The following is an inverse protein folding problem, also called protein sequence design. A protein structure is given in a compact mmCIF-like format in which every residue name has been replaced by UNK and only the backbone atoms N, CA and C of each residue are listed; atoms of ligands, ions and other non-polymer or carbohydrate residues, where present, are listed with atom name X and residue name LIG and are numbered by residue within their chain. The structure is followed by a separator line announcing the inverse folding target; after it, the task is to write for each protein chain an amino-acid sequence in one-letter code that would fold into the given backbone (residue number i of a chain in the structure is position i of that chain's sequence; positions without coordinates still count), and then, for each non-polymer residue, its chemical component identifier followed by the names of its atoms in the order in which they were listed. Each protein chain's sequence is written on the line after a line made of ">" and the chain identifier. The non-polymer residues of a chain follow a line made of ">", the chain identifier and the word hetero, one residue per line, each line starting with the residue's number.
data_IF_522126997431
#
_entry.id   IF_522126997431
#
_cell.length_a   1.000
_cell.length_b   1.000
_cell.length_c   1.000
_cell.angle_alpha   90.00
_cell.angle_beta   90.00
_cell.angle_gamma   90.00
#
_symmetry.space_group_name_H-M   'P 1'
#
loop_
_entity.id
_entity.type
_entity.pdbx_description
1 polymer ?
#
# COMPACT_ATOMS: atom_id res chain seq x y z
N UNK A 1 18.50 4.62 5.95
CA UNK A 1 17.18 5.06 6.17
C UNK A 1 16.37 3.73 6.57
N UNK A 2 15.79 3.69 7.33
CA UNK A 2 14.16 2.80 7.64
C UNK A 2 13.90 3.15 6.85
N UNK A 3 12.53 1.87 6.08
CA UNK A 3 11.80 2.23 5.24
C UNK A 3 11.17 0.27 5.15
N UNK A 4 9.51 0.59 5.03
CA UNK A 4 9.02 -0.71 5.09
C UNK A 4 7.75 -0.46 3.93
N UNK A 5 7.16 -1.86 3.28
CA UNK A 5 6.11 -1.81 2.79
C UNK A 5 4.88 -2.40 3.18
N UNK A 6 4.04 -1.98 2.53
CA UNK A 6 2.45 -2.54 3.25
C UNK A 6 1.90 -2.92 1.80
N UNK A 7 1.19 -4.33 1.70
CA UNK A 7 0.69 -4.86 1.11
C UNK A 7 -0.52 -5.30 1.21
N UNK A 8 -1.44 -4.78 0.30
CA UNK A 8 -3.13 -5.50 0.00
C UNK A 8 -3.05 -6.46 -0.78
N UNK A 9 -4.10 -7.45 -0.65
CA UNK A 9 -3.94 -8.52 -1.67
C UNK A 9 -5.46 -8.78 -1.98
N UNK A 10 -5.76 -8.83 -3.86
CA UNK A 10 -6.94 -8.96 -4.30
C UNK A 10 -7.18 -10.58 -4.13
N UNK A 11 -8.36 -10.77 -3.54
CA UNK A 11 -8.69 -12.59 -3.52
C UNK A 11 -9.69 -12.36 -4.56
N UNK A 12 -9.47 -13.61 -5.59
CA UNK A 12 -10.58 -14.06 -6.89
C UNK A 12 -10.86 -15.17 -6.33
N UNK A 13 -12.40 -15.49 -6.46
CA UNK A 13 -12.84 -16.69 -5.93
C UNK A 13 -13.31 -17.14 -7.27
N UNK A 14 -13.20 -18.72 -7.97
CA UNK A 14 -13.79 -18.96 -8.68
C UNK A 14 -15.18 -19.89 -8.11
N UNK A 15 -16.13 -18.91 -9.35
CA UNK A 15 -17.21 -19.33 -9.43
C UNK A 15 -17.74 -20.98 -9.86
N UNK A 16 -17.39 -21.93 -9.45
CA UNK A 16 -17.94 -23.19 -9.50
C UNK A 16 -19.72 -23.46 -9.42
N UNK A 17 -20.19 -23.17 -10.89
CA UNK A 17 -21.05 -23.94 -10.29
C UNK A 17 -21.77 -25.30 -9.61
N UNK A 18 -21.27 -25.84 -9.66
CA UNK A 18 -20.65 -27.15 -9.13
C UNK A 18 -20.21 -27.64 -7.48
N UNK A 19 -19.76 -26.71 -6.98
CA UNK A 19 -19.25 -26.63 -5.91
C UNK A 19 -19.84 -25.55 -4.71
N UNK A 20 -19.79 -26.06 -3.70
CA UNK A 20 -20.32 -25.93 -2.50
C UNK A 20 -19.51 -24.60 -1.97
N UNK A 21 -18.42 -24.03 -2.40
CA UNK A 21 -17.48 -22.95 -1.88
C UNK A 21 -18.28 -21.47 -1.82
N UNK A 22 -18.88 -21.70 -0.98
CA UNK A 22 -19.45 -19.83 -1.14
C UNK A 22 -18.83 -19.24 0.18
N UNK A 23 -17.81 -18.92 0.42
CA UNK A 23 -17.13 -17.94 0.97
C UNK A 23 -16.86 -16.54 0.30
N UNK A 24 -17.70 -15.19 0.62
CA UNK A 24 -17.11 -14.54 0.83
C UNK A 24 -15.56 -13.94 0.95
N UNK A 25 -15.23 -12.76 -0.03
CA UNK A 25 -13.76 -12.41 -0.35
C UNK A 25 -13.25 -12.48 1.49
N UNK A 26 -13.97 -11.19 2.28
CA UNK A 26 -13.64 -11.21 3.63
C UNK A 26 -13.43 -12.04 4.94
N UNK A 27 -14.61 -12.96 4.51
CA UNK A 27 -14.56 -14.39 5.04
C UNK A 27 -13.21 -15.48 4.96
N UNK A 28 -12.74 -15.02 3.56
CA UNK A 28 -11.76 -15.85 3.01
C UNK A 28 -10.66 -15.40 3.72
N UNK A 29 -10.34 -13.90 3.76
CA UNK A 29 -9.45 -13.14 4.05
C UNK A 29 -8.58 -13.39 6.00
N UNK A 30 -10.37 -13.46 6.51
CA UNK A 30 -10.31 -13.91 7.95
C UNK A 30 -9.92 -15.44 7.82
N UNK A 31 -10.31 -15.69 7.48
CA UNK A 31 -9.69 -17.55 7.86
C UNK A 31 -8.50 -17.77 7.50
N UNK A 32 -7.93 -17.23 6.61
CA UNK A 32 -6.19 -17.39 5.92
C UNK A 32 -5.73 -16.45 6.87
N UNK A 33 -5.54 -15.23 7.40
CA UNK A 33 -5.16 -14.56 8.54
C UNK A 33 -5.15 -15.46 9.98
N UNK A 34 -6.29 -16.08 9.85
CA UNK A 34 -6.25 -17.03 11.96
C UNK A 34 -5.89 -18.21 10.96
N UNK A 35 -5.29 -18.65 9.97
CA UNK A 35 -5.30 -20.28 9.80
C UNK A 35 -3.26 -19.53 10.33
N UNK A 36 -2.62 -18.94 9.35
CA UNK A 36 -1.44 -18.53 9.99
C UNK A 36 -1.42 -17.92 11.34
N UNK A 37 -1.74 -17.72 11.90
CA UNK A 37 -1.77 -17.45 13.29
C UNK A 37 -1.78 -18.32 14.01
N UNK A 38 -2.71 -19.36 13.67
CA UNK A 38 -2.69 -20.85 14.54
C UNK A 38 -1.38 -21.55 14.44
N UNK A 39 -0.79 -21.17 13.12
CA UNK A 39 0.29 -22.05 13.28
C UNK A 39 1.87 -21.54 14.49
N UNK A 40 1.77 -20.91 15.00
CA UNK A 40 2.13 -19.74 15.75
C UNK A 40 3.59 -19.19 15.31
N UNK A 41 3.33 -18.60 13.80
CA UNK A 41 3.40 -17.78 12.89
C UNK A 41 3.72 -16.50 13.82
N UNK A 42 3.27 -16.06 14.48
CA UNK A 42 3.06 -14.54 15.12
C UNK A 42 1.69 -14.72 16.28
N UNK A 43 1.42 -13.65 16.72
CA UNK A 43 0.63 -13.22 17.99
C UNK A 43 -0.21 -11.94 17.33
N UNK A 44 -1.66 -12.69 17.68
CA UNK A 44 -3.48 -11.67 17.52
C UNK A 44 -2.72 -10.26 18.27
N UNK A 45 -3.02 -9.42 17.56
CA UNK A 45 -3.37 -8.35 18.47
C UNK A 45 -4.25 -8.27 19.01
N UNK A 46 -5.16 -8.41 20.74
CA UNK A 46 -5.72 -8.29 21.12
C UNK A 46 -6.56 -7.13 21.65
N UNK A 47 -5.42 -6.08 21.46
CA UNK A 47 -5.73 -4.67 21.55
C UNK A 47 -6.99 -3.83 21.01
N UNK A 48 -7.77 -3.26 21.72
CA UNK A 48 -8.29 -1.91 20.85
C UNK A 48 -8.03 -0.66 20.43
N UNK A 49 -7.32 -0.85 18.99
CA UNK A 49 -7.02 -0.17 18.49
C UNK A 49 -7.84 1.48 17.96
N UNK A 50 -8.69 1.09 17.16
CA UNK A 50 -9.82 1.62 16.66
C UNK A 50 -11.14 0.92 16.18
N UNK A 51 -12.32 1.52 15.53
CA UNK A 51 -13.59 0.81 15.44
C UNK A 51 -13.28 -0.22 13.91
N UNK A 52 -12.48 0.76 12.68
CA UNK A 52 -11.86 -0.52 11.86
C UNK A 52 -10.74 -1.21 11.90
N UNK A 53 -10.34 -1.11 12.98
CA UNK A 53 -8.67 -2.31 13.60
C UNK A 53 -9.58 -2.57 15.28
N UNK A 54 -10.60 -3.57 15.11
CA UNK A 54 -11.11 -4.17 16.58
C UNK A 54 -9.74 -5.16 16.74
N UNK A 55 -10.06 -6.11 18.48
CA UNK A 55 -9.39 -7.01 18.73
C UNK A 55 -9.27 -8.35 17.72
N UNK A 56 -8.12 -8.52 17.17
CA UNK A 56 -8.05 -9.80 16.60
C UNK A 56 -8.47 -9.49 15.03
N UNK A 57 -8.19 -8.44 14.65
CA UNK A 57 -8.10 -7.69 13.50
C UNK A 57 -7.06 -8.27 12.45
N UNK A 58 -5.76 -8.38 13.47
CA UNK A 58 -4.30 -8.74 12.75
C UNK A 58 -3.64 -9.00 13.97
N UNK A 59 -2.54 -9.17 13.71
CA UNK A 59 -1.49 -9.81 13.80
C UNK A 59 0.40 -9.10 14.00
N UNK A 60 1.33 -9.59 14.83
CA UNK A 60 2.42 -8.91 14.56
C UNK A 60 3.26 -10.59 14.06
N UNK A 61 3.82 -10.68 13.06
CA UNK A 61 4.58 -11.76 12.98
C UNK A 61 5.82 -11.85 13.46
N UNK A 62 6.32 -13.36 13.92
CA UNK A 62 7.91 -13.72 14.22
C UNK A 62 8.73 -12.78 13.57
N UNK A 63 8.66 -12.38 12.60
CA UNK A 63 10.21 -11.57 12.08
C UNK A 63 9.80 -10.17 11.90
N UNK A 64 8.59 -9.76 12.66
CA UNK A 64 8.02 -8.71 13.33
C UNK A 64 6.93 -7.36 12.02
N UNK A 65 6.95 -8.25 10.85
CA UNK A 65 5.87 -7.88 10.22
C UNK A 65 4.48 -7.58 10.94
N UNK A 66 3.89 -7.58 9.96
CA UNK A 66 1.96 -7.15 10.50
C UNK A 66 1.39 -8.47 9.15
N UNK A 67 0.45 -8.80 9.61
CA UNK A 67 -1.11 -9.56 8.69
C UNK A 67 -2.10 -9.03 9.75
N UNK A 68 -3.06 -8.24 8.60
CA UNK A 68 -4.25 -7.70 9.57
C UNK A 68 -5.22 -7.69 7.85
N UNK A 69 -6.89 -7.27 8.55
CA UNK A 69 -7.21 -6.78 7.80
C UNK A 69 -7.19 -5.64 7.42
N UNK A 70 -7.27 -4.80 6.16
CA UNK A 70 -7.66 -3.23 6.20
C UNK A 70 -8.77 -3.31 5.48
N UNK A 71 -9.68 -2.48 5.64
CA UNK A 71 -11.08 -2.33 4.72
C UNK A 71 -11.42 -3.29 4.37
N UNK A 72 -11.44 -4.76 4.75
CA UNK A 72 -11.47 -5.99 4.42
C UNK A 72 -11.00 -7.16 3.77
N UNK A 73 -9.64 -6.24 3.23
CA UNK A 73 -8.45 -6.53 2.40
C UNK A 73 -7.51 -7.61 3.36
N UNK A 74 -7.20 -8.56 2.48
CA UNK A 74 -5.92 -9.10 3.26
C UNK A 74 -4.78 -8.00 3.23
N UNK A 75 -4.06 -7.46 4.48
CA UNK A 75 -2.81 -6.89 4.00
C UNK A 75 -1.13 -7.40 4.81
N UNK A 76 -0.21 -7.35 4.18
CA UNK A 76 0.75 -8.06 4.61
C UNK A 76 1.81 -6.61 4.75
N UNK A 77 2.02 -6.10 6.02
CA UNK A 77 3.53 -5.56 6.06
C UNK A 77 4.68 -5.89 6.30
N UNK A 78 5.33 -5.31 5.90
CA UNK A 78 6.90 -5.98 5.73
C UNK A 78 7.44 -5.60 7.56
N UNK A 79 8.57 -6.07 7.90
CA UNK A 79 9.13 -5.14 9.07
C UNK A 79 9.51 -4.26 8.57
N UNK A 80 10.22 -3.79 9.56
CA UNK A 80 11.66 -2.22 9.22
C UNK A 80 12.60 -2.65 8.55
N UNK A 81 12.84 -2.54 7.49
CA UNK A 81 14.05 -2.54 6.52
C UNK A 81 15.13 -1.54 6.59
N UNK A 82 16.69 -1.93 6.60
CA UNK A 82 17.52 -0.86 6.14
C UNK A 82 18.04 -1.04 4.98
N UNK A 83 17.79 -2.20 4.03
CA UNK A 83 18.65 -2.25 2.55
C UNK A 83 17.54 -3.06 2.01
N UNK A 84 17.62 -3.11 0.89
CA UNK A 84 16.67 -3.39 -0.23
C UNK A 84 16.31 -4.87 -0.52
N UNK A 85 17.40 -5.29 -0.17
CA UNK A 85 17.11 -7.14 -0.65
C UNK A 85 16.35 -8.11 0.57
N UNK A 86 16.20 -7.16 1.97
CA UNK A 86 15.33 -7.46 2.99
C UNK A 86 14.27 -7.07 2.89
N UNK A 87 14.04 -5.90 2.42
CA UNK A 87 12.83 -5.28 2.22
C UNK A 87 11.86 -6.35 0.65
N UNK A 88 12.64 -6.72 0.10
CA UNK A 88 12.43 -7.67 -1.10
C UNK A 88 11.94 -9.16 -0.94
N UNK A 89 12.95 -9.37 0.27
CA UNK A 89 12.74 -10.99 0.61
C UNK A 89 11.83 -11.30 1.53
N UNK A 90 10.91 -9.85 2.15
CA UNK A 90 10.12 -10.01 3.16
C UNK A 90 8.69 -9.70 2.25
N UNK A 91 8.60 -9.14 1.39
CA UNK A 91 7.40 -8.97 0.54
C UNK A 91 7.42 -10.24 -0.33
N UNK A 92 8.07 -10.91 -0.27
CA UNK A 92 8.05 -11.96 -1.26
C UNK A 92 7.86 -13.27 -0.25
N UNK A 93 8.25 -12.93 1.26
CA UNK A 93 7.98 -14.32 2.26
C UNK A 93 6.27 -13.83 2.06
N UNK A 94 5.72 -12.68 1.99
CA UNK A 94 4.72 -12.10 2.82
C UNK A 94 3.38 -13.05 1.46
N UNK A 95 3.88 -12.66 0.01
CA UNK A 95 3.20 -13.82 -0.78
C UNK A 95 2.97 -15.32 -0.62
N UNK A 96 4.36 -15.65 -0.48
CA UNK A 96 4.32 -17.45 -0.04
C UNK A 96 3.78 -17.39 0.85
N UNK A 97 3.64 -16.77 2.02
CA UNK A 97 3.08 -17.16 3.53
C UNK A 97 0.98 -17.22 3.15
N UNK A 98 1.18 -16.69 3.10
CA UNK A 98 -0.13 -16.47 2.14
C UNK A 98 -0.94 -17.48 1.13
N UNK A 99 0.34 -17.66 0.16
CA UNK A 99 -0.26 -18.71 -0.28
C UNK A 99 -0.07 -20.12 -0.51
N UNK A 100 0.71 -20.23 0.69
CA UNK A 100 0.94 -21.65 1.44
C UNK A 100 -0.29 -22.07 2.22
N UNK A 101 -1.12 -20.59 2.72
CA UNK A 101 -2.41 -20.76 3.54
C UNK A 101 -3.28 -21.22 3.12
N UNK A 102 -3.46 -21.02 1.92
CA UNK A 102 -5.12 -21.19 0.42
C UNK A 102 -4.44 -22.76 0.38
N UNK A 103 -3.63 -22.98 0.34
CA UNK A 103 -2.94 -24.43 0.06
C UNK A 103 -3.36 -25.85 1.26
N UNK A 104 -3.01 -24.94 2.61
CA UNK A 104 -2.99 -25.59 3.62
C UNK A 104 -4.81 -25.70 3.90
N UNK A 105 -5.32 -24.71 3.18
CA UNK A 105 -7.14 -25.06 3.98
C UNK A 105 -8.08 -25.67 2.67
N UNK A 106 -6.94 -26.18 1.93
CA UNK A 106 -7.53 -27.15 0.38
C UNK A 106 -7.93 -25.96 -0.09
N UNK A 107 -7.89 -25.15 -0.16
CA UNK A 107 -8.76 -24.29 -1.47
C UNK A 107 -7.92 -23.12 -2.71
N UNK A 108 -6.82 -24.09 -3.07
CA UNK A 108 -5.89 -24.18 -4.34
C UNK A 108 -6.63 -24.39 -5.35
N UNK A 109 -7.99 -24.53 -5.71
CA UNK A 109 -8.29 -24.41 -7.32
C UNK A 109 -9.82 -23.44 -7.10
N UNK A 110 -9.96 -23.38 -5.72
CA UNK A 110 -10.93 -22.17 -5.34
C UNK A 110 -10.91 -20.78 -5.33
N UNK A 111 -9.81 -20.38 -4.85
CA UNK A 111 -8.83 -19.44 -4.34
C UNK A 111 -7.78 -18.71 -5.27
N UNK A 112 -7.58 -18.04 -5.31
CA UNK A 112 -6.21 -17.02 -6.16
C UNK A 112 -5.79 -15.84 -5.25
N UNK A 113 -4.75 -15.37 -4.75
CA UNK A 113 -4.41 -14.45 -3.98
C UNK A 113 -3.34 -13.49 -5.36
N UNK A 114 -3.93 -12.12 -5.90
CA UNK A 114 -3.67 -11.44 -6.38
C UNK A 114 -2.89 -10.37 -5.65
N UNK A 115 -1.67 -9.66 -6.06
CA UNK A 115 -0.97 -7.97 -5.93
C UNK A 115 -1.89 -7.53 -7.02
N UNK A 116 -3.09 -7.00 -6.99
CA UNK A 116 -4.31 -6.10 -7.32
C UNK A 116 -4.15 -4.68 -7.56
N UNK A 117 -4.39 -3.51 -8.24
CA UNK A 117 -4.29 -2.15 -8.23
C UNK A 117 -5.70 -2.03 -8.18
N UNK A 118 -6.50 -2.15 -8.99
CA UNK A 118 -7.96 -1.98 -9.22
C UNK A 118 -8.75 -3.12 -10.06
N UNK A 119 -9.54 -3.46 -8.67
CA UNK A 119 -10.86 -4.43 -9.40
C UNK A 119 -11.70 -3.44 -10.46
N UNK A 120 -11.68 -4.50 -11.13
CA UNK A 120 -12.69 -3.37 -12.99
C UNK A 120 -14.20 -3.51 -12.75
N UNK A 121 -14.77 -4.37 -11.72
CA UNK A 121 -15.91 -4.88 -11.57
C UNK A 121 -16.21 -4.27 -10.42
N UNK A 122 -16.15 -3.76 -9.36
CA UNK A 122 -16.09 -3.00 -8.06
C UNK A 122 -15.57 -1.96 -8.25
N UNK A 123 -14.58 -1.27 -8.97
CA UNK A 123 -13.90 -0.06 -9.10
C UNK A 123 -13.10 -0.05 -7.22
N UNK A 124 -12.67 -1.35 -6.56
CA UNK A 124 -12.00 -0.85 -5.37
C UNK A 124 -10.72 -1.19 -6.07
N UNK A 125 -9.64 -0.47 -4.79
CA UNK A 125 -8.15 -0.20 -4.73
C UNK A 125 -7.71 -1.07 -4.11
N UNK A 126 -6.55 -1.58 -4.38
CA UNK A 126 -5.59 -2.43 -3.29
C UNK A 126 -4.32 -1.17 -3.27
N UNK A 127 -3.76 -1.70 -2.10
CA UNK A 127 -3.08 -0.25 -1.77
C UNK A 127 -1.30 -1.02 -2.05
N UNK A 128 -0.38 -0.54 -1.99
CA UNK A 128 0.50 -0.74 -2.35
C UNK A 128 1.39 0.74 -1.46
N UNK A 129 1.43 0.67 -0.04
CA UNK A 129 2.04 2.01 0.60
C UNK A 129 3.68 1.50 0.76
N UNK A 130 4.49 2.39 1.24
CA UNK A 130 5.20 2.62 1.04
C UNK A 130 5.53 4.19 2.15
N UNK A 131 6.58 3.23 3.41
CA UNK A 131 6.74 3.95 4.54
C UNK A 131 8.25 4.11 4.94
N UNK A 132 8.38 5.58 5.11
CA UNK A 132 10.05 5.84 5.61
C UNK A 132 10.38 6.74 6.69
N UNK A 133 10.87 6.52 7.41
CA UNK A 133 11.53 6.64 8.65
C UNK A 133 12.38 8.21 8.49
N UNK A 134 11.96 9.62 8.55
CA UNK A 134 12.80 10.55 8.73
C UNK A 134 13.11 11.30 10.35
N UNK A 135 14.27 11.92 10.00
CA UNK A 135 14.39 12.96 11.31
C UNK A 135 13.58 14.06 11.22
N UNK A 136 12.94 14.89 12.28
CA UNK A 136 12.47 15.54 12.80
C UNK A 136 12.92 17.06 12.16
N UNK A 137 13.94 17.58 11.40
CA UNK A 137 14.96 18.05 10.75
C UNK A 137 14.74 18.24 9.16
N UNK A 138 13.59 17.04 8.99
CA UNK A 138 13.41 17.04 7.23
C UNK A 138 12.67 17.74 6.55
N UNK A 139 12.14 18.21 6.29
CA UNK A 139 12.20 19.90 5.24
C UNK A 139 10.64 19.56 4.60
N UNK A 140 10.13 18.61 5.63
CA UNK A 140 8.24 18.20 4.72
C UNK A 140 7.38 19.32 5.28
N UNK A 141 7.37 20.07 5.81
CA UNK A 141 6.49 21.86 5.99
C UNK A 141 6.89 22.98 5.10
N UNK A 142 8.09 22.43 4.41
CA UNK A 142 7.89 23.90 3.21
C UNK A 142 7.48 23.05 1.95
N UNK A 143 6.41 24.42 1.34
CA UNK A 143 5.67 24.24 0.38
C UNK A 143 6.35 23.52 -1.21
N UNK A 144 7.69 24.17 -1.11
CA UNK A 144 8.58 23.82 -2.23
C UNK A 144 9.00 22.60 -2.32
N UNK A 145 9.52 21.92 -1.02
CA UNK A 145 9.84 20.84 -0.98
C UNK A 145 8.88 19.61 -1.29
N UNK A 146 7.47 19.82 -0.97
CA UNK A 146 6.75 18.75 -0.69
C UNK A 146 6.14 18.86 -2.59
N UNK A 147 6.39 20.06 -3.41
CA UNK A 147 6.26 19.90 -4.62
C UNK A 147 6.92 19.17 -5.35
N UNK A 148 8.42 19.54 -4.71
CA UNK A 148 9.80 18.46 -5.16
C UNK A 148 9.46 16.93 -5.12
N UNK A 149 9.12 16.58 -4.25
CA UNK A 149 8.55 15.31 -3.84
C UNK A 149 7.12 15.09 -4.47
N UNK A 150 6.10 15.36 -4.71
CA UNK A 150 4.76 14.90 -5.21
C UNK A 150 5.40 15.17 -6.65
N UNK A 151 6.03 15.85 -7.07
CA UNK A 151 6.78 16.02 -8.25
C UNK A 151 7.56 14.75 -9.16
N UNK A 152 8.24 14.29 -8.14
CA UNK A 152 8.95 12.63 -8.27
C UNK A 152 8.36 11.41 -7.84
N UNK A 153 7.02 11.74 -7.10
CA UNK A 153 7.00 10.50 -7.23
C UNK A 153 5.37 10.34 -8.33
N UNK A 154 5.21 11.76 -8.84
CA UNK A 154 4.58 10.96 -10.08
C UNK A 154 5.56 10.86 -10.74
N UNK A 155 6.17 11.44 -11.33
CA UNK A 155 7.18 11.24 -12.61
C UNK A 155 7.69 9.64 -12.30
N UNK A 156 8.36 9.72 -11.49
CA UNK A 156 8.19 7.99 -10.87
C UNK A 156 7.72 6.68 -11.54
N UNK A 157 6.47 6.93 -11.80
CA UNK A 157 5.56 5.78 -12.11
C UNK A 157 5.79 5.00 -13.95
N UNK A 158 6.49 6.19 -14.37
CA UNK A 158 7.06 6.11 -15.80
C UNK A 158 7.89 4.18 -15.60
N UNK A 159 8.74 4.51 -14.48
CA UNK A 159 9.21 2.95 -14.24
C UNK A 159 8.72 2.24 -13.11
N UNK A 160 7.99 2.31 -12.37
CA UNK A 160 7.44 1.54 -11.23
C UNK A 160 5.72 1.61 -11.33
N UNK A 161 5.21 2.27 -12.45
CA UNK A 161 4.00 2.06 -12.52
C UNK A 161 3.92 1.09 -12.91
N UNK A 162 2.34 -0.29 -12.71
CA UNK A 162 2.13 -1.18 -13.37
C UNK A 162 1.41 -1.14 -14.60
N UNK A 163 1.47 -0.08 -15.60
CA UNK A 163 0.43 0.36 -16.45
C UNK A 163 -1.00 -0.48 -16.20
N UNK A 164 -1.86 0.48 -17.52
CA UNK A 164 -3.22 0.36 -17.75
C UNK A 164 -3.94 0.22 -18.84
N UNK A 165 -4.60 -0.35 -19.35
CA UNK A 165 -5.43 0.23 -20.61
C UNK A 165 -7.33 0.76 -20.17
N UNK A 166 -6.95 1.51 -21.11
CA UNK A 166 -8.05 2.81 -20.76
C UNK A 166 -8.40 3.63 -19.32
N UNK A 167 -9.12 4.50 -18.87
CA UNK A 167 -9.16 5.26 -18.10
C UNK A 167 -10.79 4.40 -17.05
N UNK A 168 -10.44 4.53 -15.90
CA UNK A 168 -11.40 4.07 -14.76
C UNK A 168 -12.23 5.20 -14.36
N UNK A 169 -13.27 4.71 -14.16
CA UNK A 169 -14.53 5.64 -13.79
C UNK A 169 -14.20 5.69 -11.85
N UNK A 170 -13.80 6.90 -11.57
CA UNK A 170 -13.64 7.30 -10.60
C UNK A 170 -14.51 6.95 -9.23
N UNK A 171 -13.59 6.27 -8.20
CA UNK A 171 -14.96 5.72 -7.00
C UNK A 171 -15.92 6.80 -6.88
N UNK A 172 -17.03 6.85 -6.74
CA UNK A 172 -18.52 7.37 -6.27
C UNK A 172 -18.48 8.49 -5.20
N UNK A 173 -17.16 8.19 -4.02
CA UNK A 173 -17.10 8.76 -2.78
C UNK A 173 -16.61 10.05 -3.24
N UNK A 174 -16.10 10.65 -4.46
CA UNK A 174 -15.67 11.98 -5.18
C UNK A 174 -17.13 13.31 -4.49
N UNK A 175 -18.01 12.81 -4.48
CA UNK A 175 -18.76 13.40 -4.32
C UNK A 175 -19.31 14.60 -3.24
N UNK A 176 -18.16 13.75 -2.07
CA UNK A 176 -18.27 14.70 -1.10
C UNK A 176 -17.80 16.06 -0.46
N UNK A 177 -17.07 16.34 -1.93
CA UNK A 177 -16.22 17.89 -1.92
C UNK A 177 -17.02 18.48 -2.99
N UNK A 178 -17.91 18.51 -3.65
CA UNK A 178 -18.42 18.88 -4.47
C UNK A 178 -18.07 19.48 -5.52
N UNK A 179 -17.04 18.52 -6.13
CA UNK A 179 -16.10 18.27 -7.52
C UNK A 179 -17.01 17.27 -8.17
N UNK A 180 -18.00 17.16 -9.02
CA UNK A 180 -18.24 16.75 -10.32
C UNK A 180 -16.98 15.67 -10.65
N UNK A 181 -17.20 14.20 -10.57
CA UNK A 181 -16.76 13.31 -11.22
C UNK A 181 -16.44 13.17 -12.83
N UNK A 182 -17.13 14.05 -13.28
CA UNK A 182 -17.22 14.28 -14.83
C UNK A 182 -16.40 14.93 -15.38
N UNK A 183 -15.69 15.72 -14.86
CA UNK A 183 -14.51 17.32 -15.33
C UNK A 183 -13.30 16.13 -15.12
N UNK A 184 -12.88 14.86 -14.78
CA UNK A 184 -11.37 14.39 -13.86
C UNK A 184 -11.38 13.62 -14.86
N UNK A 185 -12.21 12.76 -15.94
CA UNK A 185 -11.91 11.52 -16.33
C UNK A 185 -11.88 11.95 -18.09
N UNK A 186 -10.76 11.78 -18.95
CA UNK A 186 -10.47 11.88 -20.14
C UNK A 186 -11.08 10.77 -20.72
N UNK A 187 -12.36 10.38 -20.98
CA UNK A 187 -12.88 9.27 -22.02
C UNK A 187 -12.11 8.92 -23.04
N UNK A 188 -11.04 9.27 -23.70
CA UNK A 188 -10.00 9.46 -24.31
C UNK A 188 -8.63 8.49 -24.19
N UNK A 189 -8.27 8.23 -22.67
CA UNK A 189 -7.14 7.74 -23.04
C UNK A 189 -7.20 6.29 -23.21
N UNK A 190 -5.95 5.92 -23.51
CA UNK A 190 -5.74 4.69 -24.32
C UNK A 190 -4.93 3.74 -23.37
N UNK A 191 -3.95 4.55 -22.64
CA UNK A 191 -3.40 3.65 -21.99
C UNK A 191 -3.29 4.63 -20.71
N UNK A 192 -2.62 3.89 -19.60
CA UNK A 192 -1.77 4.83 -17.96
C UNK A 192 -0.58 4.24 -17.64
N UNK A 193 0.08 5.24 -16.71
CA UNK A 193 1.27 4.30 -16.30
C UNK A 193 1.01 3.91 -15.20
N UNK A 194 0.09 4.18 -14.08
CA UNK A 194 -0.19 4.13 -13.20
C UNK A 194 -1.77 3.20 -13.17
N UNK A 195 -2.00 2.23 -12.57
CA UNK A 195 -3.35 1.76 -12.70
C UNK A 195 -4.01 1.96 -11.43
N UNK A 196 -3.68 2.85 -10.35
CA UNK A 196 -4.17 3.90 -9.13
C UNK A 196 -4.21 5.10 -9.29
N UNK A 197 -4.15 5.81 -10.37
CA UNK A 197 -3.58 7.22 -10.59
C UNK A 197 -4.90 8.14 -10.46
N UNK A 198 -6.25 7.59 -10.67
CA UNK A 198 -7.55 7.95 -11.17
C UNK A 198 -8.66 7.95 -9.64
N UNK A 199 -7.74 7.37 -8.68
CA UNK A 199 -8.19 6.88 -7.19
C UNK A 199 -7.50 7.54 -6.04
N UNK A 200 -6.39 8.38 -6.63
CA UNK A 200 -5.87 9.79 -5.67
C UNK A 200 -5.60 10.70 -6.33
N UNK A 201 -6.79 11.59 -5.87
CA UNK A 201 -6.91 12.55 -6.39
C UNK A 201 -6.31 14.12 -5.16
N UNK A 202 -5.55 13.77 -4.08
CA UNK A 202 -4.95 14.58 -3.56
C UNK A 202 -3.52 14.44 -3.09
N UNK A 203 -2.60 15.37 -3.64
CA UNK A 203 -1.16 15.28 -3.20
C UNK A 203 -1.12 15.21 -1.62
N UNK A 204 -1.52 16.06 -0.89
CA UNK A 204 -1.43 15.96 0.46
C UNK A 204 -2.78 15.72 1.02
N UNK A 205 -2.94 14.90 2.07
CA UNK A 205 -3.94 14.77 2.58
C UNK A 205 -3.79 13.96 4.12
N UNK A 206 -4.67 14.26 5.40
CA UNK A 206 -4.18 13.75 6.67
C UNK A 206 -5.20 12.16 7.12
N UNK A 207 -6.49 12.64 6.24
CA UNK A 207 -7.59 10.96 7.07
C UNK A 207 -7.53 10.71 5.09
N UNK A 208 -6.58 9.84 4.79
CA UNK A 208 -7.00 8.89 3.67
C UNK A 208 -7.82 7.95 3.67
N UNK A 209 -9.03 7.88 4.53
CA UNK A 209 -9.32 6.61 4.25
C UNK A 209 -10.77 6.73 3.33
N UNK A 210 -11.29 8.08 3.09
CA UNK A 210 -11.66 8.43 1.84
C UNK A 210 -11.55 9.39 0.70
N UNK A 211 -10.20 9.56 1.34
CA UNK A 211 -9.71 11.15 -0.17
C UNK A 211 -8.21 10.79 0.25
N UNK A 212 -8.03 9.64 -0.83
CA UNK A 212 -6.66 9.47 -1.05
C UNK A 212 -5.50 10.32 -1.45
N UNK A 213 -4.46 10.39 -0.99
CA UNK A 213 -3.78 11.12 -1.60
C UNK A 213 -2.13 10.81 -2.00
N UNK A 214 -1.53 11.16 -2.58
CA UNK A 214 0.01 11.04 -3.03
C UNK A 214 0.72 10.38 -1.29
N UNK A 215 0.88 11.42 -0.67
CA UNK A 215 1.33 11.70 0.64
C UNK A 215 0.60 12.06 1.66
N UNK A 216 0.06 10.67 2.62
CA UNK A 216 -0.41 10.82 3.94
C UNK A 216 0.67 11.88 4.95
N UNK A 217 -0.18 12.83 5.53
CA UNK A 217 0.34 13.55 6.07
C UNK A 217 0.10 13.33 7.81
N UNK A 218 -0.39 12.16 8.00
CA UNK A 218 -0.67 11.68 9.64
C UNK A 218 0.19 11.90 10.63
N UNK A 219 1.68 11.60 9.61
CA UNK A 219 3.01 11.61 10.49
C UNK A 219 2.92 10.18 11.15
N UNK A 220 2.39 9.69 12.05
CA UNK A 220 2.57 8.59 13.24
C UNK A 220 3.51 8.09 13.14
N UNK A 221 4.68 8.11 13.41
CA UNK A 221 5.94 7.37 13.22
C UNK A 221 6.22 5.89 14.35
N UNK A 222 5.24 5.56 14.89
CA UNK A 222 5.23 4.46 15.71
C UNK A 222 6.70 4.12 15.80
N UNK A 223 7.47 5.61 16.37
CA UNK A 223 8.77 5.50 17.45
C UNK A 223 8.81 6.79 17.92
N UNK A 224 9.68 7.28 18.33
CA UNK A 224 10.27 8.95 19.21
C UNK A 224 9.37 9.64 18.68
N UNK A 225 8.51 10.51 18.77
CA UNK A 225 8.28 11.31 17.37
C UNK A 225 8.34 12.93 17.57
N UNK A 226 8.94 12.85 18.64
CA UNK A 226 10.25 14.26 18.95
C UNK A 226 11.10 14.02 18.38
N UNK A 227 11.54 13.17 17.97
CA UNK A 227 13.11 12.97 16.63
C UNK A 227 12.63 12.47 15.68
N UNK A 228 11.49 11.63 15.22
CA UNK A 228 11.61 10.98 13.53
C UNK A 228 9.76 11.70 13.47
N UNK A 229 9.92 10.57 12.02
CA UNK A 229 8.70 11.17 10.93
C UNK A 229 8.60 10.16 10.43
N UNK A 230 7.35 9.74 9.90
CA UNK A 230 6.61 8.94 9.56
C UNK A 230 6.67 9.39 7.52
N UNK A 231 7.01 9.17 7.14
CA UNK A 231 6.55 9.53 5.36
C UNK A 231 5.84 8.51 5.06
N UNK A 232 4.72 8.35 4.77
CA UNK A 232 3.80 7.43 4.20
C UNK A 232 3.37 7.87 2.88
N UNK A 233 3.74 7.28 2.05
CA UNK A 233 3.15 7.04 0.16
C UNK A 233 2.25 6.66 0.30
N UNK A 234 1.04 6.62 -0.68
CA UNK A 234 -0.39 6.00 -1.25
C UNK A 234 -0.15 5.89 -2.30
N UNK A 235 0.57 6.81 -3.53
CA UNK A 235 0.46 6.73 -4.57
C UNK A 235 0.93 5.18 -5.59
N UNK A 236 2.04 4.56 -4.65
CA UNK A 236 2.27 3.23 -5.53
C UNK A 236 1.52 2.21 -5.84
N UNK A 237 1.58 1.56 -7.16
CA UNK A 237 1.31 0.36 -7.45
C UNK A 237 1.59 -0.68 -6.74
N UNK A 238 0.76 -2.01 -6.72
CA UNK A 238 1.78 -3.01 -6.47
C UNK A 238 2.35 -3.43 -7.59
N UNK A 239 3.51 -4.15 -7.70
CA UNK A 239 3.91 -4.88 -9.23
C UNK A 239 4.65 -6.38 -9.00
N UNK A 240 4.65 -7.20 -9.50
CA UNK A 240 5.04 -8.33 -9.69
C UNK A 240 6.30 -8.36 -10.12
N UNK A 241 7.35 -7.92 -10.07
CA UNK A 241 8.31 -7.56 -10.51
C UNK A 241 9.65 -6.99 -9.10
N UNK A 242 10.06 -7.47 -8.32
CA UNK A 242 10.88 -7.83 -7.76
C UNK A 242 12.25 -6.36 -8.01
N UNK A 243 12.25 -6.44 -9.16
CA UNK A 243 12.95 -4.76 -9.81
C UNK A 243 12.48 -3.67 -10.20
N UNK A 244 10.92 -4.03 -9.92
CA UNK A 244 10.20 -2.40 -10.29
C UNK A 244 9.90 -2.29 -9.11
N UNK A 245 9.54 -3.64 -7.63
CA UNK A 245 9.86 -2.76 -6.43
C UNK A 245 11.42 -2.42 -5.77
N UNK A 246 12.30 -2.70 -6.09
CA UNK A 246 13.39 -2.46 -5.68
C UNK A 246 13.23 -0.73 -6.61
N UNK A 247 13.07 -0.72 -7.67
CA UNK A 247 13.34 0.82 -8.12
C UNK A 247 12.54 1.86 -7.34
N UNK A 248 11.36 1.55 -7.08
CA UNK A 248 10.81 2.04 -6.09
C UNK A 248 10.72 2.71 -5.36
N UNK A 249 11.25 2.27 -4.00
CA UNK A 249 12.00 2.02 -2.96
C UNK A 249 12.92 2.94 -2.72
N UNK A 250 13.94 2.39 -3.72
CA UNK A 250 15.34 2.87 -3.86
C UNK A 250 15.73 4.15 -4.37
N UNK A 251 14.51 4.80 -5.70
CA UNK A 251 14.89 5.57 -6.02
C UNK A 251 14.30 6.46 -4.94
N UNK A 252 13.03 6.18 -4.27
CA UNK A 252 12.28 7.03 -3.10
C UNK A 252 13.65 7.81 -2.06
N UNK A 253 14.53 6.44 -1.82
CA UNK A 253 15.11 6.43 -0.80
C UNK A 253 16.28 7.69 -0.85
N UNK A 254 16.61 7.55 -1.82
CA UNK A 254 17.78 8.46 -2.76
C UNK A 254 17.11 9.87 -2.66
N UNK A 255 15.83 10.22 -3.39
CA UNK A 255 15.16 11.42 -3.46
C UNK A 255 15.22 12.28 -1.93
N UNK A 256 14.52 11.09 -0.92
CA UNK A 256 14.31 11.59 0.45
C UNK A 256 15.98 11.88 1.01
N UNK A 257 17.29 11.31 0.83
CA UNK A 257 18.18 11.79 1.14
C UNK A 257 18.66 13.13 0.64
N UNK A 258 18.53 13.15 -0.76
CA UNK A 258 18.99 14.44 -1.57
C UNK A 258 18.13 15.91 -0.90
N UNK A 259 16.61 15.37 -0.75
CA UNK A 259 16.25 16.29 0.32
C UNK A 259 16.86 16.45 1.88
N UNK A 260 17.28 15.62 2.06
CA UNK A 260 17.80 15.55 3.50
C UNK A 260 19.05 16.59 3.70
N UNK A 261 19.69 16.38 2.38
CA UNK A 261 21.02 16.98 2.49
C UNK A 261 21.01 17.77 1.93
N UNK A 262 20.05 18.48 0.81
CA UNK A 262 19.92 20.02 1.02
C UNK A 262 19.34 21.15 2.06
N UNK A 263 18.77 20.39 2.99
CA UNK A 263 18.40 21.25 3.50
C UNK A 263 19.43 21.69 4.63
N UNK A 264 20.50 20.23 4.65
CA UNK A 264 21.75 20.78 6.04
C UNK A 264 22.54 21.07 4.97
N UNK A 265 22.64 21.71 3.86
CA UNK A 265 23.87 22.21 3.41
C UNK A 265 23.42 23.70 3.07
N UNK A 266 22.03 24.01 2.76
CA UNK A 266 20.80 24.91 2.72
C UNK A 266 21.47 25.61 0.90
N UNK A 267 21.93 24.39 0.25
CA UNK A 267 22.00 24.33 -0.96
C UNK A 267 21.30 22.95 -1.80
N UNK A 268 20.34 23.79 -2.83
CA UNK A 268 19.32 22.82 -3.55
C UNK A 268 20.42 22.21 -5.47
N UNK A 269 20.25 21.33 -5.05
CA UNK A 269 21.24 21.51 -6.58
C UNK A 269 19.82 20.92 -7.37
N UNK A 270 19.33 22.02 -8.52
CA UNK A 270 18.55 22.24 -9.22
C UNK A 270 19.26 22.16 -10.45
#
# INVERSE_FOLDING_TARGET
>A
RIFGIETEYGLLVKDNNDNDFRLDPMEIANKIKNHIFSKNLGVLDLHYRANDEPPGNGGFLLNAGRLYLDMGHLEFASPECSNLVDLITFDRAGDTLIQEAVEELGWADNVSIIKNNVDLETNATFGCHENYLVGRGFPFDERENLKLLSSFLTTRQIYCGAGRIGSCDPHPFRDWDGVSPQEAVDEQVDFQISQRADHIPNEFYRWVQYNRAIVNTRDEPLSDPSKYRRIHLLVGDSTMSEFATAMKMGTTTLMLEIMQLGVAKKEWIL
#
